data_IF_157674253753
#
_entry.id   IF_157674253753
#
_cell.length_a   1.000
_cell.length_b   1.000
_cell.length_c   1.000
_cell.angle_alpha   90.00
_cell.angle_beta   90.00
_cell.angle_gamma   90.00
#
_symmetry.space_group_name_H-M   'P 1'
#
loop_
_entity.id
_entity.type
_entity.pdbx_description
1 polymer ?
2 polymer ?
3 non-polymer ?
4 water ?
#
loop_
_entity_poly.entity_id
_entity_poly.type
_entity_poly.pdbx_seq_one_letter_code
_entity_poly.pdbx_strand_id
2 'polyribonucleotide' '(GTP)GCGCGCGCGCC' ?
#
# COMPACT_ATOMS: atom_id res chain seq x y z
N UNK A 7 -3.48 -16.52 -19.40
CA UNK A 7 -2.88 -16.07 -18.16
C UNK A 7 -2.08 -14.77 -18.40
N UNK A 8 -2.29 -13.76 -17.53
CA UNK A 8 -1.62 -12.48 -17.70
C UNK A 8 -0.28 -12.48 -16.96
N UNK A 9 0.79 -12.30 -17.73
CA UNK A 9 2.16 -12.30 -17.25
C UNK A 9 2.58 -10.83 -17.11
N UNK A 10 3.27 -10.50 -16.02
CA UNK A 10 3.77 -9.14 -15.78
C UNK A 10 5.28 -9.10 -15.77
N UNK A 11 5.86 -7.98 -16.19
CA UNK A 11 7.30 -7.79 -15.90
C UNK A 11 7.45 -7.03 -14.60
N UNK A 12 8.42 -7.40 -13.79
CA UNK A 12 8.69 -6.76 -12.49
C UNK A 12 9.92 -5.85 -12.71
N UNK A 13 9.73 -4.53 -12.55
CA UNK A 13 10.80 -3.56 -12.87
C UNK A 13 11.16 -2.76 -11.65
N UNK A 14 12.39 -2.22 -11.66
CA UNK A 14 12.77 -1.28 -10.58
C UNK A 14 11.87 -0.07 -10.67
N UNK A 15 11.30 0.31 -9.53
CA UNK A 15 10.39 1.48 -9.48
C UNK A 15 11.10 2.80 -9.78
N UNK A 16 12.40 2.84 -9.58
CA UNK A 16 13.18 4.05 -9.79
C UNK A 16 13.70 4.18 -11.21
N UNK A 17 14.43 3.16 -11.72
CA UNK A 17 15.07 3.30 -13.05
C UNK A 17 14.40 2.53 -14.22
N UNK A 18 13.39 1.74 -13.89
CA UNK A 18 12.60 0.95 -14.83
C UNK A 18 13.32 -0.19 -15.53
N UNK A 19 14.45 -0.64 -15.01
CA UNK A 19 15.06 -1.83 -15.56
C UNK A 19 14.31 -3.07 -15.05
N UNK A 20 14.33 -4.10 -15.88
CA UNK A 20 13.53 -5.31 -15.62
C UNK A 20 14.30 -6.25 -14.70
N UNK A 21 13.65 -6.80 -13.67
CA UNK A 21 14.31 -7.86 -12.86
C UNK A 21 13.84 -9.24 -13.29
N UNK A 22 12.54 -9.48 -13.51
CA UNK A 22 12.08 -10.83 -13.82
C UNK A 22 10.62 -10.81 -14.15
N UNK A 23 10.08 -11.95 -14.56
CA UNK A 23 8.65 -12.04 -14.82
C UNK A 23 7.88 -12.55 -13.61
N UNK A 24 6.58 -12.24 -13.58
CA UNK A 24 5.72 -12.54 -12.42
C UNK A 24 5.65 -14.07 -12.14
N UNK A 25 5.83 -14.88 -13.18
CA UNK A 25 5.64 -16.34 -13.07
C UNK A 25 6.75 -16.91 -12.15
N UNK A 26 7.80 -16.14 -11.84
CA UNK A 26 8.90 -16.62 -10.99
C UNK A 26 8.76 -16.24 -9.52
N UNK A 27 7.74 -15.47 -9.15
CA UNK A 27 7.57 -15.13 -7.76
C UNK A 27 6.74 -16.20 -7.10
N UNK A 28 7.26 -16.81 -6.02
CA UNK A 28 6.55 -17.85 -5.30
C UNK A 28 6.75 -17.65 -3.81
N UNK A 29 5.77 -18.12 -3.01
CA UNK A 29 5.78 -17.86 -1.54
C UNK A 29 6.33 -19.03 -0.74
N UNK A 30 7.01 -18.69 0.36
CA UNK A 30 7.44 -19.68 1.35
C UNK A 30 7.06 -19.09 2.71
N UNK A 31 6.01 -19.61 3.38
CA UNK A 31 5.55 -18.99 4.66
C UNK A 31 5.50 -17.46 4.58
N UNK A 32 4.83 -16.98 3.52
CA UNK A 32 4.58 -15.55 3.34
C UNK A 32 5.79 -14.67 3.06
N UNK A 33 6.91 -15.31 2.67
CA UNK A 33 8.05 -14.64 2.12
C UNK A 33 7.95 -14.78 0.60
N UNK A 34 7.98 -13.68 -0.11
CA UNK A 34 7.79 -13.71 -1.57
C UNK A 34 9.10 -13.63 -2.26
N UNK A 35 9.53 -14.78 -2.82
CA UNK A 35 10.91 -14.91 -3.31
C UNK A 35 10.95 -15.10 -4.81
N UNK A 36 12.13 -14.89 -5.39
CA UNK A 36 12.24 -14.97 -6.84
C UNK A 36 12.89 -16.31 -7.14
N UNK A 37 12.31 -17.08 -8.06
CA UNK A 37 12.87 -18.40 -8.37
C UNK A 37 13.32 -18.47 -9.84
N UNK A 38 13.76 -17.31 -10.39
CA UNK A 38 14.36 -17.28 -11.73
C UNK A 38 15.87 -17.15 -11.52
N UNK A 39 16.66 -18.17 -11.87
CA UNK A 39 18.09 -18.03 -11.53
C UNK A 39 18.74 -16.83 -12.27
N UNK A 40 18.16 -16.38 -13.39
CA UNK A 40 18.67 -15.25 -14.15
C UNK A 40 18.60 -13.92 -13.41
N UNK A 41 17.80 -13.85 -12.34
CA UNK A 41 17.52 -12.55 -11.75
C UNK A 41 18.76 -11.98 -11.05
N UNK A 42 19.69 -12.88 -10.63
CA UNK A 42 20.87 -12.41 -9.97
C UNK A 42 21.73 -11.51 -10.88
N UNK A 43 21.63 -11.64 -12.20
CA UNK A 43 22.41 -10.77 -13.10
C UNK A 43 22.03 -9.29 -12.92
N UNK A 44 20.84 -9.05 -12.35
CA UNK A 44 20.36 -7.67 -12.23
C UNK A 44 20.40 -7.14 -10.80
N UNK A 45 21.24 -7.74 -9.95
CA UNK A 45 21.30 -7.37 -8.55
C UNK A 45 22.73 -7.27 -8.08
N UNK A 46 23.07 -6.19 -7.37
CA UNK A 46 24.30 -6.18 -6.57
C UNK A 46 23.95 -6.84 -5.26
N UNK A 47 24.93 -7.55 -4.68
CA UNK A 47 24.75 -8.21 -3.39
C UNK A 47 25.79 -7.61 -2.45
N UNK A 48 25.35 -7.11 -1.30
CA UNK A 48 26.28 -6.48 -0.38
C UNK A 48 26.00 -6.86 1.04
N UNK A 49 27.06 -7.16 1.78
CA UNK A 49 26.90 -7.57 3.18
C UNK A 49 26.43 -6.42 4.04
N UNK A 50 25.48 -6.68 4.97
CA UNK A 50 25.10 -5.69 5.99
C UNK A 50 26.08 -5.54 7.13
N UNK A 51 27.05 -6.44 7.22
CA UNK A 51 27.97 -6.49 8.36
C UNK A 51 27.19 -6.40 9.69
N UNK A 52 26.08 -7.15 9.73
CA UNK A 52 25.25 -7.25 10.92
C UNK A 52 24.32 -8.46 10.75
N UNK A 53 24.50 -9.47 11.59
CA UNK A 53 23.65 -10.65 11.48
C UNK A 53 22.21 -10.34 11.89
N UNK A 54 21.24 -10.96 11.22
CA UNK A 54 19.84 -10.82 11.60
C UNK A 54 19.57 -11.14 13.05
N UNK A 55 18.61 -10.44 13.62
CA UNK A 55 18.06 -10.83 14.89
C UNK A 55 17.25 -12.13 14.77
N UNK A 56 16.71 -12.42 13.59
CA UNK A 56 15.95 -13.67 13.42
C UNK A 56 16.94 -14.80 13.09
N UNK A 57 17.04 -15.79 14.01
CA UNK A 57 18.01 -16.86 13.84
C UNK A 57 17.29 -18.19 13.72
N UNK A 58 17.33 -18.79 12.54
CA UNK A 58 16.75 -20.11 12.37
C UNK A 58 17.58 -20.89 11.35
N UNK A 59 17.46 -22.22 11.31
CA UNK A 59 18.16 -22.97 10.26
C UNK A 59 17.55 -22.85 8.87
N UNK A 60 16.22 -22.83 8.82
CA UNK A 60 15.49 -22.95 7.56
C UNK A 60 15.17 -21.66 6.82
N UNK A 61 15.42 -20.51 7.48
CA UNK A 61 15.05 -19.22 6.86
C UNK A 61 16.01 -18.18 7.44
N UNK A 62 17.03 -17.82 6.66
CA UNK A 62 18.12 -16.97 7.15
C UNK A 62 18.18 -15.69 6.31
N UNK A 63 17.82 -14.53 6.89
CA UNK A 63 18.04 -13.26 6.17
C UNK A 63 19.54 -12.90 6.10
N UNK A 64 20.04 -12.61 4.87
CA UNK A 64 21.47 -12.47 4.66
C UNK A 64 21.70 -11.11 4.00
N UNK A 65 22.44 -11.07 2.90
CA UNK A 65 22.95 -9.80 2.30
C UNK A 65 21.84 -8.93 1.76
N UNK A 66 22.07 -7.62 1.75
CA UNK A 66 21.12 -6.75 1.03
C UNK A 66 21.29 -6.91 -0.46
N UNK A 67 20.25 -6.56 -1.23
CA UNK A 67 20.35 -6.57 -2.70
C UNK A 67 19.97 -5.20 -3.23
N UNK A 68 20.75 -4.75 -4.23
CA UNK A 68 20.57 -3.42 -4.82
C UNK A 68 20.31 -3.59 -6.30
N UNK A 69 19.55 -2.66 -6.86
CA UNK A 69 19.37 -2.68 -8.33
C UNK A 69 20.76 -2.54 -8.99
N UNK A 70 21.01 -3.44 -9.97
CA UNK A 70 22.29 -3.40 -10.69
C UNK A 70 22.56 -2.08 -11.38
N UNK A 71 21.50 -1.38 -11.85
CA UNK A 71 21.69 -0.19 -12.61
C UNK A 71 21.69 1.09 -11.78
N UNK A 72 20.67 1.27 -10.90
CA UNK A 72 20.55 2.57 -10.18
C UNK A 72 21.08 2.46 -8.72
N UNK A 73 21.35 1.23 -8.29
CA UNK A 73 21.91 0.93 -6.97
C UNK A 73 21.01 1.17 -5.77
N UNK A 74 19.73 1.49 -5.96
CA UNK A 74 18.83 1.60 -4.82
C UNK A 74 18.66 0.23 -4.18
N UNK A 75 18.45 0.22 -2.86
CA UNK A 75 18.12 -1.06 -2.25
C UNK A 75 16.74 -1.57 -2.64
N UNK A 76 16.67 -2.85 -3.04
CA UNK A 76 15.42 -3.44 -3.55
C UNK A 76 14.96 -4.69 -2.75
N UNK A 77 15.59 -4.98 -1.62
CA UNK A 77 15.14 -6.11 -0.77
C UNK A 77 16.37 -6.73 -0.13
N UNK A 78 16.27 -8.05 0.07
CA UNK A 78 17.33 -8.76 0.80
C UNK A 78 17.42 -10.15 0.28
N UNK A 79 18.63 -10.71 0.30
CA UNK A 79 18.84 -12.10 -0.05
C UNK A 79 18.73 -12.98 1.20
N UNK A 80 18.22 -14.17 1.00
CA UNK A 80 18.05 -15.15 2.09
C UNK A 80 18.63 -16.50 1.73
N UNK A 81 18.93 -17.33 2.77
CA UNK A 81 19.06 -18.76 2.53
C UNK A 81 17.80 -19.42 3.12
N UNK A 82 16.92 -19.91 2.24
CA UNK A 82 15.68 -20.57 2.72
C UNK A 82 15.76 -22.01 2.26
N UNK A 83 15.48 -22.95 3.15
CA UNK A 83 15.63 -24.37 2.84
C UNK A 83 17.02 -24.68 2.20
N UNK A 84 18.07 -24.06 2.75
CA UNK A 84 19.43 -24.30 2.31
C UNK A 84 19.76 -23.68 0.93
N UNK A 85 18.87 -22.85 0.38
CA UNK A 85 19.01 -22.32 -0.98
C UNK A 85 19.09 -20.81 -0.97
N UNK A 86 20.03 -20.24 -1.74
CA UNK A 86 20.07 -18.74 -1.84
C UNK A 86 18.98 -18.20 -2.71
N UNK A 87 18.22 -17.24 -2.19
CA UNK A 87 17.07 -16.67 -2.94
C UNK A 87 16.96 -15.19 -2.70
N UNK A 88 16.62 -14.40 -3.74
CA UNK A 88 16.38 -12.98 -3.50
C UNK A 88 14.91 -12.74 -3.09
N UNK A 89 14.71 -11.76 -2.20
CA UNK A 89 13.36 -11.26 -1.89
C UNK A 89 13.29 -9.83 -2.28
N UNK A 90 12.57 -9.56 -3.38
CA UNK A 90 12.37 -8.18 -3.81
C UNK A 90 11.25 -7.60 -2.97
N UNK A 91 11.49 -6.39 -2.46
CA UNK A 91 10.47 -5.66 -1.67
C UNK A 91 9.38 -5.16 -2.64
N UNK A 92 8.09 -5.38 -2.25
CA UNK A 92 6.99 -4.92 -3.12
C UNK A 92 7.04 -3.42 -3.34
N UNK A 93 7.55 -2.65 -2.38
CA UNK A 93 7.66 -1.20 -2.57
C UNK A 93 8.73 -0.74 -3.54
N UNK A 94 9.65 -1.63 -3.89
CA UNK A 94 10.68 -1.28 -4.87
C UNK A 94 10.28 -1.58 -6.31
N UNK A 95 9.06 -2.11 -6.53
CA UNK A 95 8.72 -2.63 -7.85
C UNK A 95 7.69 -1.83 -8.58
N UNK A 96 7.82 -1.85 -9.90
CA UNK A 96 6.69 -1.40 -10.76
C UNK A 96 6.29 -2.63 -11.59
N UNK A 97 5.01 -2.87 -11.78
CA UNK A 97 4.54 -4.02 -12.54
C UNK A 97 4.01 -3.58 -13.88
N UNK A 98 4.41 -4.24 -14.98
CA UNK A 98 3.79 -3.90 -16.28
C UNK A 98 3.23 -5.15 -16.92
N UNK A 99 1.98 -5.18 -17.34
CA UNK A 99 1.43 -6.40 -17.94
C UNK A 99 2.04 -6.50 -19.34
N UNK A 100 2.53 -7.68 -19.70
CA UNK A 100 3.09 -7.86 -21.03
C UNK A 100 2.06 -7.45 -22.06
N UNK A 101 2.52 -6.64 -23.02
CA UNK A 101 1.77 -6.20 -24.18
C UNK A 101 0.71 -5.19 -23.79
N UNK A 102 0.91 -4.51 -22.66
CA UNK A 102 -0.05 -3.46 -22.27
C UNK A 102 0.75 -2.18 -21.99
N UNK A 103 0.13 -1.00 -22.03
CA UNK A 103 0.95 0.20 -21.81
C UNK A 103 0.82 0.76 -20.37
N UNK A 104 0.08 0.07 -19.52
CA UNK A 104 -0.14 0.52 -18.15
C UNK A 104 0.94 0.07 -17.19
N UNK A 105 1.18 0.87 -16.14
CA UNK A 105 2.09 0.38 -15.14
C UNK A 105 1.37 0.49 -13.79
N UNK A 106 1.76 -0.35 -12.84
CA UNK A 106 1.05 -0.41 -11.55
C UNK A 106 2.11 -0.52 -10.46
N UNK A 107 1.91 0.24 -9.39
CA UNK A 107 2.65 -0.03 -8.16
C UNK A 107 1.68 -0.39 -7.03
N UNK A 108 2.12 -1.27 -6.13
CA UNK A 108 1.25 -1.75 -5.05
C UNK A 108 1.95 -1.61 -3.70
N UNK A 109 1.17 -1.23 -2.71
CA UNK A 109 1.70 -1.06 -1.37
C UNK A 109 1.97 -2.39 -0.67
N UNK A 110 1.24 -3.45 -1.06
CA UNK A 110 1.30 -4.74 -0.36
C UNK A 110 1.27 -5.86 -1.38
N UNK A 111 1.95 -6.96 -1.11
CA UNK A 111 1.83 -8.13 -1.97
C UNK A 111 0.43 -8.64 -2.04
N UNK A 112 -0.39 -8.46 -0.99
CA UNK A 112 -1.75 -8.98 -1.09
C UNK A 112 -2.52 -8.24 -2.19
N UNK A 113 -2.11 -6.98 -2.50
CA UNK A 113 -2.80 -6.21 -3.55
C UNK A 113 -2.38 -6.80 -4.88
N UNK A 114 -1.12 -7.24 -4.96
CA UNK A 114 -0.62 -7.90 -6.20
C UNK A 114 -1.42 -9.17 -6.41
N UNK A 115 -1.62 -9.94 -5.36
CA UNK A 115 -2.38 -11.18 -5.48
C UNK A 115 -3.84 -10.93 -5.83
N UNK A 116 -4.46 -9.87 -5.31
CA UNK A 116 -5.86 -9.66 -5.63
C UNK A 116 -6.07 -9.02 -7.01
N UNK A 117 -5.13 -8.19 -7.45
CA UNK A 117 -5.39 -7.36 -8.61
C UNK A 117 -4.59 -7.76 -9.89
N UNK A 118 -3.40 -8.37 -9.70
CA UNK A 118 -2.48 -8.63 -10.82
C UNK A 118 -2.32 -10.10 -11.16
N UNK A 119 -1.79 -10.87 -10.22
CA UNK A 119 -1.58 -12.29 -10.53
C UNK A 119 -1.57 -13.10 -9.23
N UNK A 120 -2.10 -14.28 -9.37
CA UNK A 120 -1.99 -15.29 -8.31
C UNK A 120 -0.55 -15.71 -8.05
N UNK A 121 -0.17 -15.81 -6.77
CA UNK A 121 1.20 -16.23 -6.38
C UNK A 121 1.08 -17.56 -5.65
N UNK A 122 1.70 -18.59 -6.21
CA UNK A 122 1.56 -19.93 -5.59
C UNK A 122 2.70 -20.17 -4.62
N UNK A 123 2.50 -21.22 -3.82
CA UNK A 123 3.56 -21.66 -2.86
C UNK A 123 4.66 -22.36 -3.64
N UNK A 124 5.89 -22.02 -3.27
CA UNK A 124 7.05 -22.74 -3.79
C UNK A 124 7.10 -24.20 -3.38
N UNK A 125 7.52 -25.05 -4.31
CA UNK A 125 7.65 -26.46 -4.05
C UNK A 125 9.09 -26.85 -4.12
N UNK A 126 9.44 -28.05 -3.67
CA UNK A 126 10.85 -28.42 -3.67
C UNK A 126 11.51 -28.28 -5.04
N UNK A 127 10.83 -28.65 -6.12
CA UNK A 127 11.41 -28.39 -7.45
C UNK A 127 11.92 -26.91 -7.72
N UNK A 128 11.16 -25.92 -7.25
CA UNK A 128 11.55 -24.51 -7.38
C UNK A 128 12.88 -24.21 -6.63
N UNK A 129 13.02 -24.73 -5.42
CA UNK A 129 14.28 -24.54 -4.68
C UNK A 129 15.45 -25.21 -5.42
N UNK A 130 15.20 -26.41 -5.95
CA UNK A 130 16.27 -27.10 -6.67
C UNK A 130 16.76 -26.34 -7.94
N UNK A 131 15.86 -25.64 -8.62
CA UNK A 131 16.21 -24.84 -9.79
C UNK A 131 17.16 -23.70 -9.41
N UNK A 132 17.01 -23.19 -8.19
CA UNK A 132 17.80 -22.03 -7.74
C UNK A 132 19.09 -22.43 -7.08
N UNK A 133 19.23 -23.71 -6.70
CA UNK A 133 20.44 -24.09 -6.02
C UNK A 133 21.65 -23.87 -6.88
N UNK A 134 22.74 -23.33 -6.29
CA UNK A 134 24.00 -23.22 -7.02
C UNK A 134 23.84 -22.38 -8.31
N UNK A 135 22.97 -21.40 -8.27
CA UNK A 135 22.82 -20.51 -9.42
C UNK A 135 24.01 -19.59 -9.54
N UNK A 136 24.70 -19.34 -8.43
CA UNK A 136 25.82 -18.40 -8.49
C UNK A 136 27.16 -19.08 -8.65
N UNK A 137 27.37 -19.63 -9.85
CA UNK A 137 28.50 -20.46 -10.12
C UNK A 137 29.19 -20.07 -11.43
N UNK A 138 30.43 -20.52 -11.57
CA UNK A 138 31.15 -20.60 -12.82
C UNK A 138 31.76 -19.28 -13.32
N UNK A 139 31.02 -18.17 -13.30
CA UNK A 139 31.58 -16.94 -13.84
C UNK A 139 32.11 -15.99 -12.77
N UNK A 140 33.01 -15.08 -13.16
CA UNK A 140 33.55 -14.11 -12.19
C UNK A 140 32.45 -13.30 -11.52
N UNK A 141 31.45 -12.87 -12.28
CA UNK A 141 30.38 -12.07 -11.75
C UNK A 141 29.58 -12.85 -10.72
N UNK A 142 29.31 -14.14 -11.00
CA UNK A 142 28.52 -14.93 -10.04
C UNK A 142 29.33 -15.24 -8.79
N UNK A 143 30.59 -15.60 -8.95
CA UNK A 143 31.41 -16.04 -7.81
C UNK A 143 31.60 -14.91 -6.78
N UNK A 144 31.71 -13.68 -7.25
CA UNK A 144 31.88 -12.55 -6.35
C UNK A 144 30.67 -12.50 -5.43
N UNK A 145 29.47 -12.67 -6.00
CA UNK A 145 28.24 -12.60 -5.21
C UNK A 145 28.15 -13.77 -4.27
N UNK A 146 28.54 -14.96 -4.75
CA UNK A 146 28.51 -16.16 -3.91
C UNK A 146 29.39 -15.98 -2.68
N UNK A 147 30.58 -15.40 -2.86
CA UNK A 147 31.47 -15.16 -1.73
C UNK A 147 30.81 -14.29 -0.67
N UNK A 148 30.12 -13.24 -1.08
CA UNK A 148 29.46 -12.37 -0.10
C UNK A 148 28.33 -13.12 0.64
N UNK A 149 27.50 -13.86 -0.09
CA UNK A 149 26.45 -14.68 0.57
C UNK A 149 27.02 -15.71 1.49
N UNK A 150 28.08 -16.39 1.04
CA UNK A 150 28.69 -17.45 1.81
C UNK A 150 29.24 -16.86 3.10
N UNK A 151 29.89 -15.71 3.02
CA UNK A 151 30.45 -15.12 4.23
C UNK A 151 29.34 -14.72 5.23
N UNK A 152 28.25 -14.16 4.72
CA UNK A 152 27.14 -13.74 5.57
C UNK A 152 26.49 -14.97 6.17
N UNK A 153 26.38 -16.04 5.40
CA UNK A 153 25.85 -17.30 5.95
C UNK A 153 26.71 -17.88 7.09
N UNK A 154 28.03 -17.92 6.91
CA UNK A 154 28.91 -18.35 7.97
C UNK A 154 28.72 -17.51 9.25
N UNK A 155 28.56 -16.21 9.09
CA UNK A 155 28.41 -15.34 10.26
C UNK A 155 27.05 -15.64 10.93
N UNK A 156 26.01 -15.79 10.12
CA UNK A 156 24.68 -16.19 10.60
C UNK A 156 24.76 -17.49 11.40
N UNK A 157 25.38 -18.52 10.82
CA UNK A 157 25.47 -19.82 11.47
C UNK A 157 26.26 -19.74 12.78
N UNK A 158 27.28 -18.89 12.80
CA UNK A 158 28.05 -18.72 14.02
C UNK A 158 27.14 -18.22 15.16
N UNK A 159 26.26 -17.25 14.85
CA UNK A 159 25.39 -16.73 15.91
C UNK A 159 24.31 -17.74 16.29
N UNK A 160 23.80 -18.42 15.28
CA UNK A 160 22.83 -19.48 15.46
C UNK A 160 23.34 -20.50 16.45
N UNK A 161 24.54 -21.03 16.18
CA UNK A 161 25.11 -22.07 17.04
C UNK A 161 25.39 -21.51 18.42
N UNK A 162 25.75 -20.24 18.45
CA UNK A 162 26.07 -19.62 19.71
C UNK A 162 24.82 -19.53 20.57
N UNK A 163 23.69 -19.10 20.00
CA UNK A 163 22.42 -19.03 20.74
C UNK A 163 22.00 -20.38 21.29
N UNK A 164 22.29 -21.43 20.51
CA UNK A 164 21.82 -22.78 20.77
C UNK A 164 22.79 -23.53 21.63
N UNK A 165 23.84 -22.83 22.03
CA UNK A 165 24.84 -23.43 22.88
C UNK A 165 24.21 -23.70 24.26
N UNK A 166 23.23 -22.87 24.65
CA UNK A 166 22.57 -22.99 25.95
C UNK A 166 21.15 -22.42 26.02
N UNK B 7 3.70 18.25 -10.87
CA UNK B 7 2.40 18.46 -10.21
C UNK B 7 1.21 17.80 -10.87
N UNK B 8 1.29 16.49 -11.05
CA UNK B 8 0.22 15.77 -11.72
C UNK B 8 -1.07 15.65 -10.92
N UNK B 9 -2.19 15.67 -11.63
CA UNK B 9 -3.47 15.42 -11.01
C UNK B 9 -3.76 13.92 -11.11
N UNK B 10 -4.26 13.35 -10.01
CA UNK B 10 -4.62 11.97 -9.97
C UNK B 10 -6.09 11.79 -9.80
N UNK B 11 -6.62 10.70 -10.36
CA UNK B 11 -7.98 10.30 -10.07
C UNK B 11 -7.98 9.38 -8.87
N UNK B 12 -8.90 9.54 -7.92
CA UNK B 12 -9.03 8.61 -6.80
C UNK B 12 -10.18 7.66 -7.10
N UNK B 13 -9.92 6.35 -7.17
CA UNK B 13 -10.93 5.39 -7.61
C UNK B 13 -11.13 4.32 -6.56
N UNK B 14 -12.30 3.70 -6.61
CA UNK B 14 -12.60 2.52 -5.78
C UNK B 14 -11.67 1.37 -6.22
N UNK B 15 -10.92 0.83 -5.27
CA UNK B 15 -9.98 -0.23 -5.65
C UNK B 15 -10.70 -1.52 -6.00
N UNK B 16 -11.93 -1.66 -5.54
CA UNK B 16 -12.77 -2.81 -5.84
C UNK B 16 -13.49 -2.80 -7.21
N UNK B 17 -14.08 -1.67 -7.61
CA UNK B 17 -14.80 -1.61 -8.88
C UNK B 17 -14.31 -0.53 -9.89
N UNK B 18 -13.27 0.24 -9.54
CA UNK B 18 -12.73 1.32 -10.40
C UNK B 18 -13.61 2.53 -10.64
N UNK B 19 -14.66 2.71 -9.84
CA UNK B 19 -15.47 3.91 -10.03
C UNK B 19 -14.72 5.12 -9.47
N UNK B 20 -14.76 6.25 -10.18
CA UNK B 20 -14.00 7.42 -9.73
C UNK B 20 -14.74 8.20 -8.65
N UNK B 21 -14.09 8.56 -7.55
CA UNK B 21 -14.79 9.41 -6.57
C UNK B 21 -14.51 10.89 -6.77
N UNK B 22 -13.24 11.24 -6.97
CA UNK B 22 -12.84 12.65 -7.11
C UNK B 22 -11.39 12.77 -7.58
N UNK B 23 -10.97 14.00 -7.84
CA UNK B 23 -9.58 14.28 -8.21
C UNK B 23 -8.77 14.62 -6.98
N UNK B 24 -7.47 14.36 -7.06
CA UNK B 24 -6.56 14.59 -5.94
C UNK B 24 -6.53 16.03 -5.42
N UNK B 25 -6.84 17.01 -6.29
CA UNK B 25 -6.76 18.41 -5.90
C UNK B 25 -7.82 18.74 -4.82
N UNK B 26 -8.77 17.83 -4.59
CA UNK B 26 -9.83 18.12 -3.60
C UNK B 26 -9.55 17.55 -2.23
N UNK B 27 -8.42 16.85 -2.05
CA UNK B 27 -8.15 16.29 -0.75
C UNK B 27 -7.34 17.32 0.03
N UNK B 28 -7.77 17.63 1.25
CA UNK B 28 -7.07 18.65 2.05
C UNK B 28 -7.10 18.10 3.47
N UNK B 29 -6.06 18.40 4.27
CA UNK B 29 -5.93 17.83 5.60
C UNK B 29 -6.44 18.74 6.71
N UNK B 30 -7.08 18.13 7.70
CA UNK B 30 -7.39 18.83 8.92
C UNK B 30 -6.75 18.03 10.05
N UNK B 31 -5.65 18.53 10.61
CA UNK B 31 -4.94 17.79 11.66
C UNK B 31 -4.76 16.30 11.32
N UNK B 32 -4.19 16.09 10.16
CA UNK B 32 -3.88 14.76 9.67
C UNK B 32 -5.06 13.85 9.41
N UNK B 33 -6.27 14.44 9.29
CA UNK B 33 -7.40 13.76 8.69
C UNK B 33 -7.53 14.24 7.26
N UNK B 34 -7.56 13.33 6.28
CA UNK B 34 -7.46 13.69 4.87
C UNK B 34 -8.88 13.63 4.35
N UNK B 35 -9.47 14.81 4.10
CA UNK B 35 -10.91 14.87 3.81
C UNK B 35 -11.14 15.27 2.37
N UNK B 36 -12.33 14.95 1.84
CA UNK B 36 -12.66 15.38 0.48
C UNK B 36 -13.47 16.66 0.46
N UNK B 37 -12.96 17.70 -0.21
CA UNK B 37 -13.69 18.99 -0.32
C UNK B 37 -14.22 19.25 -1.72
N UNK B 38 -14.67 18.21 -2.41
CA UNK B 38 -15.39 18.34 -3.70
C UNK B 38 -16.88 18.12 -3.37
N UNK B 39 -17.71 19.16 -3.51
CA UNK B 39 -19.14 18.97 -3.14
C UNK B 39 -19.82 17.93 -4.00
N UNK B 40 -19.25 17.62 -5.16
CA UNK B 40 -19.86 16.57 -6.01
C UNK B 40 -19.66 15.17 -5.53
N UNK B 41 -18.72 14.96 -4.61
CA UNK B 41 -18.31 13.61 -4.26
C UNK B 41 -19.48 12.82 -3.66
N UNK B 42 -20.47 13.54 -3.06
CA UNK B 42 -21.48 12.80 -2.35
C UNK B 42 -22.35 11.95 -3.31
N UNK B 43 -22.44 12.33 -4.60
CA UNK B 43 -23.18 11.56 -5.60
C UNK B 43 -22.67 10.14 -5.70
N UNK B 44 -21.40 9.97 -5.35
CA UNK B 44 -20.70 8.68 -5.55
C UNK B 44 -20.54 7.88 -4.26
N UNK B 45 -21.24 8.31 -3.21
CA UNK B 45 -21.13 7.64 -1.92
C UNK B 45 -22.51 7.32 -1.35
N UNK B 46 -22.68 6.12 -0.80
CA UNK B 46 -23.82 5.89 0.08
C UNK B 46 -23.40 6.15 1.54
N UNK B 47 -24.33 6.69 2.32
CA UNK B 47 -24.05 7.04 3.69
C UNK B 47 -24.88 6.13 4.55
N UNK B 48 -24.24 5.35 5.43
CA UNK B 48 -24.91 4.30 6.19
C UNK B 48 -24.64 4.50 7.70
N UNK B 49 -25.68 4.62 8.54
CA UNK B 49 -25.45 4.84 9.96
C UNK B 49 -24.64 3.69 10.59
N UNK B 50 -23.77 3.98 11.56
CA UNK B 50 -23.04 2.88 12.23
C UNK B 50 -23.75 2.25 13.43
N UNK B 51 -24.72 2.97 13.97
CA UNK B 51 -25.45 2.57 15.18
C UNK B 51 -24.50 2.31 16.36
N UNK B 52 -23.40 3.06 16.42
CA UNK B 52 -22.46 2.92 17.51
C UNK B 52 -21.60 4.18 17.52
N UNK B 53 -21.63 4.95 18.61
CA UNK B 53 -20.99 6.27 18.61
C UNK B 53 -19.49 6.04 18.77
N UNK B 54 -18.70 6.87 18.12
CA UNK B 54 -17.26 6.77 18.18
C UNK B 54 -16.79 6.89 19.60
N UNK B 55 -15.66 6.28 19.90
CA UNK B 55 -15.06 6.42 21.21
C UNK B 55 -14.35 7.78 21.30
N UNK B 56 -13.99 8.32 20.13
CA UNK B 56 -13.45 9.67 20.09
C UNK B 56 -14.59 10.66 20.07
N UNK B 57 -14.79 11.37 21.19
CA UNK B 57 -15.87 12.35 21.29
C UNK B 57 -15.35 13.77 21.29
N UNK B 58 -15.83 14.60 20.37
CA UNK B 58 -15.46 16.01 20.37
C UNK B 58 -16.54 16.82 19.68
N UNK B 59 -16.47 18.13 19.82
CA UNK B 59 -17.45 18.96 19.18
C UNK B 59 -17.12 19.24 17.70
N UNK B 60 -15.84 19.38 17.43
CA UNK B 60 -15.34 19.95 16.19
C UNK B 60 -14.79 18.92 15.23
N UNK B 61 -14.76 17.66 15.63
CA UNK B 61 -14.25 16.65 14.76
C UNK B 61 -14.92 15.36 15.16
N UNK B 62 -16.09 15.10 14.60
CA UNK B 62 -16.88 13.91 15.00
C UNK B 62 -16.83 12.86 13.92
N UNK B 63 -16.24 11.67 14.18
CA UNK B 63 -16.38 10.58 13.22
C UNK B 63 -17.83 10.09 13.22
N UNK B 64 -18.51 10.07 12.07
CA UNK B 64 -19.94 9.71 12.07
C UNK B 64 -20.26 8.50 11.16
N UNK B 65 -21.15 8.66 10.18
CA UNK B 65 -21.67 7.50 9.39
C UNK B 65 -20.62 6.85 8.51
N UNK B 66 -20.77 5.56 8.24
CA UNK B 66 -19.88 4.92 7.26
C UNK B 66 -20.20 5.45 5.88
N UNK B 67 -19.23 5.47 4.96
CA UNK B 67 -19.48 5.77 3.53
C UNK B 67 -19.13 4.57 2.67
N UNK B 68 -19.98 4.27 1.68
CA UNK B 68 -19.76 3.09 0.82
C UNK B 68 -19.71 3.54 -0.60
N UNK B 69 -18.96 2.82 -1.43
CA UNK B 69 -18.90 3.08 -2.87
C UNK B 69 -20.33 3.03 -3.40
N UNK B 70 -20.76 4.07 -4.14
CA UNK B 70 -22.12 4.07 -4.71
C UNK B 70 -22.37 2.86 -5.60
N UNK B 71 -21.34 2.42 -6.32
CA UNK B 71 -21.49 1.38 -7.31
C UNK B 71 -21.48 -0.03 -6.73
N UNK B 72 -20.44 -0.32 -5.96
CA UNK B 72 -20.21 -1.69 -5.48
C UNK B 72 -20.49 -1.85 -3.98
N UNK B 73 -20.71 -0.73 -3.29
CA UNK B 73 -21.12 -0.72 -1.87
C UNK B 73 -19.98 -1.20 -0.93
N UNK B 74 -18.74 -1.29 -1.46
CA UNK B 74 -17.67 -1.59 -0.52
C UNK B 74 -17.52 -0.42 0.42
N UNK B 75 -17.26 -0.71 1.70
CA UNK B 75 -16.93 0.40 2.59
C UNK B 75 -15.65 1.11 2.18
N UNK B 76 -15.72 2.43 2.07
CA UNK B 76 -14.55 3.20 1.58
C UNK B 76 -14.08 4.26 2.57
N UNK B 77 -14.57 4.23 3.81
CA UNK B 77 -14.18 5.28 4.75
C UNK B 77 -15.33 5.67 5.68
N UNK B 78 -15.29 6.93 6.12
CA UNK B 78 -16.25 7.36 7.12
C UNK B 78 -16.49 8.82 6.89
N UNK B 79 -17.72 9.28 7.15
CA UNK B 79 -17.96 10.72 7.08
C UNK B 79 -17.75 11.33 8.46
N UNK B 80 -17.36 12.61 8.49
CA UNK B 80 -17.15 13.32 9.74
C UNK B 80 -17.92 14.62 9.69
N UNK B 81 -18.17 15.20 10.86
CA UNK B 81 -18.58 16.60 10.97
C UNK B 81 -17.38 17.36 11.51
N UNK B 82 -16.82 18.26 10.69
CA UNK B 82 -15.60 18.97 11.07
C UNK B 82 -15.92 20.44 11.00
N UNK B 83 -15.80 21.15 12.13
CA UNK B 83 -16.13 22.57 12.22
C UNK B 83 -17.57 22.79 11.68
N UNK B 84 -18.47 21.88 12.04
CA UNK B 84 -19.86 22.03 11.67
C UNK B 84 -20.24 21.64 10.24
N UNK B 85 -19.29 21.11 9.48
CA UNK B 85 -19.49 20.75 8.06
C UNK B 85 -19.30 19.26 7.87
N UNK B 86 -20.21 18.60 7.16
CA UNK B 86 -20.02 17.20 6.83
C UNK B 86 -19.04 16.98 5.68
N UNK B 87 -18.07 16.09 5.87
CA UNK B 87 -17.03 15.79 4.89
C UNK B 87 -16.74 14.32 4.87
N UNK B 88 -16.51 13.74 3.67
CA UNK B 88 -16.09 12.34 3.58
C UNK B 88 -14.60 12.20 3.86
N UNK B 89 -14.25 11.14 4.56
CA UNK B 89 -12.84 10.71 4.66
C UNK B 89 -12.68 9.38 3.96
N UNK B 90 -12.11 9.42 2.76
CA UNK B 90 -11.86 8.17 2.06
C UNK B 90 -10.62 7.49 2.67
N UNK B 91 -10.68 6.18 2.90
CA UNK B 91 -9.57 5.43 3.50
C UNK B 91 -8.54 5.15 2.37
N UNK B 92 -7.24 5.35 2.62
CA UNK B 92 -6.28 4.99 1.55
C UNK B 92 -6.34 3.53 1.19
N UNK B 93 -6.75 2.68 2.14
CA UNK B 93 -6.87 1.24 1.84
C UNK B 93 -7.94 0.86 0.80
N UNK B 94 -8.90 1.75 0.52
CA UNK B 94 -9.97 1.44 -0.38
C UNK B 94 -9.78 2.10 -1.73
N UNK B 95 -8.65 2.80 -1.88
CA UNK B 95 -8.38 3.63 -3.07
C UNK B 95 -7.28 3.10 -3.97
N UNK B 96 -7.49 3.32 -5.27
CA UNK B 96 -6.41 3.21 -6.24
C UNK B 96 -6.25 4.62 -6.79
N UNK B 97 -5.01 5.12 -6.87
CA UNK B 97 -4.73 6.42 -7.46
C UNK B 97 -4.31 6.23 -8.91
N UNK B 98 -4.96 6.97 -9.82
CA UNK B 98 -4.61 6.75 -11.24
C UNK B 98 -4.12 8.05 -11.84
N UNK B 99 -2.98 8.02 -12.53
CA UNK B 99 -2.53 9.18 -13.33
C UNK B 99 -2.89 8.86 -14.76
N UNK B 100 -3.96 9.48 -15.28
CA UNK B 100 -4.45 9.22 -16.63
C UNK B 100 -3.43 9.40 -17.76
N UNK B 101 -2.63 10.46 -17.69
CA UNK B 101 -1.71 10.73 -18.79
C UNK B 101 -0.56 9.73 -18.88
N UNK B 102 -0.07 9.33 -17.71
CA UNK B 102 1.01 8.36 -17.58
C UNK B 102 0.56 6.90 -17.70
N UNK B 103 -0.74 6.66 -17.75
CA UNK B 103 -1.24 5.29 -17.72
C UNK B 103 -0.66 4.54 -16.51
N UNK B 104 -0.74 5.16 -15.35
CA UNK B 104 -0.12 4.53 -14.17
C UNK B 104 -1.11 4.47 -13.08
N UNK B 105 -1.03 3.43 -12.24
CA UNK B 105 -1.87 3.43 -11.07
C UNK B 105 -1.08 2.98 -9.87
N UNK B 106 -1.55 3.38 -8.68
CA UNK B 106 -0.76 3.11 -7.44
C UNK B 106 -1.68 2.85 -6.27
N UNK B 107 -1.29 1.95 -5.39
CA UNK B 107 -1.95 1.83 -4.10
C UNK B 107 -0.93 2.18 -3.05
N UNK B 108 -1.42 2.78 -1.95
CA UNK B 108 -0.53 3.31 -0.89
C UNK B 108 -1.07 2.88 0.48
N UNK B 109 -0.14 2.58 1.38
CA UNK B 109 -0.45 2.05 2.70
C UNK B 109 -0.95 3.16 3.64
N UNK B 110 -0.47 4.38 3.45
CA UNK B 110 -0.87 5.48 4.34
C UNK B 110 -1.07 6.75 3.52
N UNK B 111 -1.98 7.63 3.96
CA UNK B 111 -2.16 8.96 3.35
C UNK B 111 -0.82 9.66 3.31
N UNK B 112 0.01 9.41 4.31
CA UNK B 112 1.34 9.97 4.33
C UNK B 112 2.26 9.58 3.16
N UNK B 113 2.07 8.37 2.61
CA UNK B 113 2.91 7.93 1.48
C UNK B 113 2.39 8.57 0.18
N UNK B 114 1.11 8.88 0.16
CA UNK B 114 0.49 9.61 -0.96
C UNK B 114 1.15 10.98 -1.10
N UNK B 115 1.30 11.71 0.02
CA UNK B 115 2.04 13.01 0.00
C UNK B 115 3.45 12.95 -0.48
N UNK B 116 4.15 11.91 -0.04
CA UNK B 116 5.52 11.75 -0.38
C UNK B 116 5.76 11.35 -1.84
N UNK B 117 4.89 10.51 -2.37
CA UNK B 117 5.22 9.84 -3.62
C UNK B 117 4.40 10.45 -4.77
N UNK B 118 3.19 10.92 -4.49
CA UNK B 118 2.26 11.17 -5.60
C UNK B 118 1.89 12.64 -5.78
N UNK B 119 1.33 13.25 -4.73
CA UNK B 119 0.93 14.65 -4.89
C UNK B 119 0.90 15.43 -3.56
N UNK B 120 1.19 16.73 -3.64
CA UNK B 120 1.05 17.61 -2.50
C UNK B 120 -0.40 17.70 -2.00
N UNK B 121 -0.60 17.69 -0.68
CA UNK B 121 -1.93 17.85 -0.07
C UNK B 121 -1.81 19.04 0.88
N UNK B 122 -2.65 20.04 0.67
CA UNK B 122 -2.57 21.24 1.52
C UNK B 122 -3.37 21.04 2.85
N UNK B 123 -3.06 21.85 3.86
CA UNK B 123 -3.96 21.92 5.02
C UNK B 123 -5.17 22.78 4.71
N UNK B 124 -6.36 22.29 5.04
CA UNK B 124 -7.61 23.01 4.80
C UNK B 124 -7.64 24.37 5.43
N UNK B 125 -8.22 25.34 4.71
CA UNK B 125 -8.42 26.68 5.25
C UNK B 125 -9.93 26.92 5.26
N UNK B 126 -10.36 28.03 5.86
CA UNK B 126 -11.81 28.31 5.87
C UNK B 126 -12.50 28.36 4.49
N UNK B 127 -11.84 28.97 3.51
CA UNK B 127 -12.34 28.95 2.13
C UNK B 127 -12.76 27.55 1.62
N UNK B 128 -11.98 26.50 1.95
CA UNK B 128 -12.35 25.13 1.50
C UNK B 128 -13.67 24.64 2.06
N UNK B 129 -14.00 25.07 3.27
CA UNK B 129 -15.24 24.62 3.93
C UNK B 129 -16.45 25.23 3.27
N UNK B 130 -16.28 26.41 2.71
CA UNK B 130 -17.45 27.12 2.20
C UNK B 130 -18.14 26.40 1.05
N UNK B 131 -17.37 25.80 0.13
CA UNK B 131 -18.04 25.09 -0.97
C UNK B 131 -18.75 23.82 -0.48
N UNK B 132 -18.35 23.29 0.70
CA UNK B 132 -18.98 22.06 1.18
C UNK B 132 -20.22 22.31 2.04
N UNK B 133 -20.39 23.55 2.47
CA UNK B 133 -21.38 23.92 3.47
C UNK B 133 -22.78 23.32 3.20
N UNK B 134 -23.28 23.59 2.02
CA UNK B 134 -24.63 23.12 1.74
C UNK B 134 -24.66 22.09 0.65
N UNK B 135 -23.59 21.30 0.56
CA UNK B 135 -23.41 20.32 -0.48
C UNK B 135 -24.45 19.21 -0.42
N UNK B 136 -25.08 19.02 0.74
CA UNK B 136 -26.07 17.94 0.89
C UNK B 136 -27.50 18.47 0.91
N UNK B 137 -27.70 19.76 0.66
CA UNK B 137 -29.01 20.36 0.90
C UNK B 137 -29.87 20.59 -0.35
N UNK B 138 -29.46 20.05 -1.49
CA UNK B 138 -30.06 20.54 -2.74
C UNK B 138 -30.96 19.56 -3.51
N UNK B 139 -30.82 18.26 -3.26
CA UNK B 139 -31.65 17.21 -3.92
C UNK B 139 -32.25 16.19 -2.93
N UNK B 140 -33.31 15.45 -3.35
CA UNK B 140 -33.94 14.45 -2.50
C UNK B 140 -32.89 13.44 -2.02
N UNK B 141 -32.06 13.02 -2.95
CA UNK B 141 -31.08 11.99 -2.56
C UNK B 141 -30.04 12.50 -1.61
N UNK B 142 -29.62 13.75 -1.78
CA UNK B 142 -28.61 14.27 -0.88
C UNK B 142 -29.21 14.56 0.50
N UNK B 143 -30.45 15.02 0.56
CA UNK B 143 -31.12 15.27 1.84
C UNK B 143 -31.22 14.00 2.67
N UNK B 144 -31.45 12.87 1.99
CA UNK B 144 -31.54 11.61 2.70
C UNK B 144 -30.18 11.28 3.35
N UNK B 145 -29.08 11.60 2.67
CA UNK B 145 -27.75 11.41 3.30
C UNK B 145 -27.58 12.35 4.48
N UNK B 146 -28.00 13.59 4.31
CA UNK B 146 -27.84 14.58 5.39
C UNK B 146 -28.61 14.13 6.64
N UNK B 147 -29.79 13.53 6.45
CA UNK B 147 -30.60 13.07 7.56
C UNK B 147 -29.90 11.99 8.37
N UNK B 148 -29.21 11.06 7.68
CA UNK B 148 -28.45 10.01 8.30
C UNK B 148 -27.34 10.65 9.11
N UNK B 149 -26.62 11.57 8.49
CA UNK B 149 -25.53 12.26 9.21
C UNK B 149 -26.03 13.05 10.42
N UNK B 150 -27.14 13.78 10.28
CA UNK B 150 -27.61 14.57 11.38
C UNK B 150 -28.03 13.69 12.57
N UNK B 151 -28.63 12.53 12.30
CA UNK B 151 -29.06 11.62 13.36
C UNK B 151 -27.83 11.06 14.07
N UNK B 152 -26.81 10.69 13.30
CA UNK B 152 -25.61 10.16 13.93
C UNK B 152 -24.93 11.28 14.73
N UNK B 153 -24.96 12.52 14.22
CA UNK B 153 -24.38 13.67 14.93
C UNK B 153 -25.12 13.95 16.23
N UNK B 154 -26.44 13.79 16.22
CA UNK B 154 -27.22 14.06 17.42
C UNK B 154 -26.87 13.04 18.50
N UNK B 155 -26.72 11.78 18.10
CA UNK B 155 -26.32 10.74 19.03
C UNK B 155 -24.93 10.95 19.55
N UNK B 156 -24.04 11.43 18.71
CA UNK B 156 -22.66 11.73 19.11
C UNK B 156 -22.68 12.85 20.13
N UNK B 157 -23.46 13.89 19.87
CA UNK B 157 -23.50 15.05 20.76
C UNK B 157 -24.05 14.68 22.11
N UNK B 158 -25.02 13.77 22.10
CA UNK B 158 -25.64 13.37 23.34
C UNK B 158 -24.66 12.62 24.26
N UNK B 159 -23.82 11.76 23.68
CA UNK B 159 -22.74 11.08 24.40
C UNK B 159 -21.69 12.08 24.89
N UNK B 160 -21.34 13.02 24.03
CA UNK B 160 -20.40 14.09 24.36
C UNK B 160 -20.83 14.90 25.58
N UNK B 161 -22.12 15.25 25.65
CA UNK B 161 -22.71 15.92 26.79
C UNK B 161 -22.39 15.16 28.07
N UNK B 162 -22.58 13.85 28.02
CA UNK B 162 -22.34 13.07 29.23
C UNK B 162 -20.83 13.04 29.55
N UNK B 163 -19.98 12.85 28.56
CA UNK B 163 -18.56 12.86 28.87
C UNK B 163 -18.13 14.21 29.47
N UNK B 164 -18.56 15.33 28.87
CA UNK B 164 -18.19 16.67 29.37
C UNK B 164 -18.67 16.85 30.77
N UNK B 165 -19.88 16.37 30.99
CA UNK B 165 -20.51 16.49 32.28
C UNK B 165 -19.73 15.83 33.42
N UNK B 166 -19.45 14.53 33.33
CA UNK B 166 -18.78 13.90 34.48
C UNK B 166 -17.25 13.78 34.37
N UNK B 167 -16.68 14.41 33.35
CA UNK B 167 -15.33 14.91 33.47
C UNK B 167 -15.39 16.05 34.50
N UNK B 168 -16.54 16.74 34.50
CA UNK B 168 -16.85 17.86 35.39
C UNK B 168 -15.94 19.08 35.19
#
# INVERSE_FOLDING_TARGET
MRLRHENKIYKLMCSNCSKEFCKSIYIKKVFSNYMVFDPSVWRFLHVESKRKVSKYLSEDNQPLSDIKCFHCKLDVGRAYKIRGTYLPQLSVKALTFVQESDYSSMTKAKWSDVEQDLFYISEAIEDDFRIMLNALSDTEENIEKKIVLDLDSRQHNKQLEMKRFHIQQE
MRLRHENKIYKLMCSNCSKEFCKSIYIKKVFSNYMVFDPSVWRFLHVESKRKVSKYLSEDNQPLSDIKCFHCKLDVGRAYKIRGTYLPQLSVKALTFVQESDYSSMTKAKWSDVEQDLFYISEAIEDDFRIMLNALSDTEENIEKKIVLDLDSRQHNKQLEMKRFHIQQE
#
